data_IF_849904328872
#
_entry.id   IF_849904328872
#
_cell.length_a   1.000
_cell.length_b   1.000
_cell.length_c   1.000
_cell.angle_alpha   90.00
_cell.angle_beta   90.00
_cell.angle_gamma   90.00
#
_symmetry.space_group_name_H-M   'P 1'
#
loop_
_entity.id
_entity.type
_entity.pdbx_description
1 polymer ?
#
# COMPACT_ATOMS: atom_id res chain seq x y z
N UNK A 1 36.88 -23.74 36.05
CA UNK A 1 36.64 -24.11 37.37
C UNK A 1 35.22 -25.20 37.43
N UNK A 2 35.30 -26.46 37.37
CA UNK A 2 34.46 -27.46 37.62
C UNK A 2 33.45 -27.01 38.77
N UNK A 3 32.29 -26.63 38.81
CA UNK A 3 31.17 -27.14 39.69
C UNK A 3 31.28 -28.41 39.95
N UNK A 4 31.37 -28.57 41.14
CA UNK A 4 30.82 -30.18 41.77
C UNK A 4 29.44 -30.36 41.41
N UNK A 5 28.84 -31.26 40.70
CA UNK A 5 27.66 -31.42 40.89
C UNK A 5 26.91 -31.75 41.79
N UNK A 6 25.75 -31.18 42.23
CA UNK A 6 25.21 -31.57 43.78
C UNK A 6 24.36 -32.92 43.73
N UNK A 7 24.35 -33.83 42.34
CA UNK A 7 23.56 -34.63 41.77
C UNK A 7 24.55 -35.72 42.30
N UNK A 8 24.49 -36.80 42.48
CA UNK A 8 24.99 -38.17 42.69
C UNK A 8 25.32 -38.51 41.35
N UNK A 9 26.15 -39.98 41.60
CA UNK A 9 26.99 -40.16 40.77
C UNK A 9 26.27 -41.12 39.73
N UNK A 10 25.40 -41.96 40.50
CA UNK A 10 24.43 -42.92 39.69
C UNK A 10 23.14 -41.87 39.29
N UNK A 11 23.12 -40.79 39.32
CA UNK A 11 22.22 -39.87 38.80
C UNK A 11 23.00 -39.32 37.13
N UNK A 12 23.95 -39.54 37.36
CA UNK A 12 24.96 -38.49 36.31
C UNK A 12 25.38 -40.12 35.26
N UNK A 13 25.38 -41.07 35.88
CA UNK A 13 25.75 -42.61 35.08
C UNK A 13 24.20 -42.89 34.68
N UNK A 14 23.12 -42.75 34.96
CA UNK A 14 21.73 -42.72 34.76
C UNK A 14 21.51 -41.73 33.50
N UNK A 15 21.64 -40.80 33.49
CA UNK A 15 21.69 -39.60 32.57
C UNK A 15 22.31 -40.08 31.47
N UNK A 16 23.95 -40.50 31.35
CA UNK A 16 24.79 -40.89 30.17
C UNK A 16 23.94 -41.96 29.55
N UNK A 17 23.57 -43.04 30.33
CA UNK A 17 23.12 -44.36 29.91
C UNK A 17 21.30 -44.06 28.81
N UNK A 18 21.04 -43.16 29.46
CA UNK A 18 19.44 -42.28 28.53
C UNK A 18 20.23 -41.81 27.38
N UNK A 19 21.03 -41.09 27.40
CA UNK A 19 21.51 -40.27 26.25
C UNK A 19 22.08 -41.61 25.37
N UNK A 20 22.94 -42.45 25.84
CA UNK A 20 23.80 -43.31 24.80
C UNK A 20 22.73 -44.15 24.15
N UNK A 21 21.70 -44.65 25.03
CA UNK A 21 21.00 -45.75 24.49
C UNK A 21 19.61 -45.31 23.89
N UNK A 22 18.43 -44.33 24.73
CA UNK A 22 17.24 -44.03 24.69
C UNK A 22 17.08 -42.94 23.57
N UNK A 23 17.80 -41.76 23.79
CA UNK A 23 18.03 -40.59 22.97
C UNK A 23 17.86 -40.80 21.83
N UNK A 24 16.89 -40.73 20.47
CA UNK A 24 17.07 -40.54 19.27
C UNK A 24 17.24 -39.17 18.58
N UNK A 25 18.24 -38.89 18.13
CA UNK A 25 18.61 -37.69 16.98
C UNK A 25 17.86 -38.37 15.81
N UNK A 26 16.76 -37.17 15.18
CA UNK A 26 17.17 -36.85 13.71
C UNK A 26 18.18 -36.04 12.99
N UNK A 27 18.36 -36.83 12.47
CA UNK A 27 19.54 -35.67 11.32
C UNK A 27 19.35 -35.47 9.91
N UNK A 28 18.05 -34.34 9.58
CA UNK A 28 17.83 -34.11 8.03
C UNK A 28 19.02 -33.41 7.32
N UNK A 29 19.65 -33.69 6.82
CA UNK A 29 20.90 -33.06 5.57
C UNK A 29 20.06 -32.59 4.34
N UNK A 30 20.36 -31.32 4.26
CA UNK A 30 19.46 -31.05 2.86
C UNK A 30 21.08 -30.89 1.80
N UNK A 31 20.68 -30.63 0.54
CA UNK A 31 21.22 -30.64 -0.80
C UNK A 31 22.17 -28.87 -0.80
N UNK A 32 21.09 -28.13 -0.47
CA UNK A 32 21.37 -26.91 -0.32
C UNK A 32 20.37 -26.03 0.63
N UNK A 33 20.93 -24.56 0.47
CA UNK A 33 19.87 -23.96 1.64
C UNK A 33 18.45 -23.29 1.79
N UNK A 34 18.15 -24.17 -0.06
CA UNK A 34 17.15 -23.75 -0.18
C UNK A 34 15.83 -24.83 -0.19
N UNK A 35 16.64 -26.28 -0.10
CA UNK A 35 15.52 -27.05 0.49
C UNK A 35 15.84 -27.86 2.02
N UNK A 36 16.85 -27.09 2.76
CA UNK A 36 16.91 -26.91 3.67
C UNK A 36 15.66 -25.79 4.31
N UNK A 37 15.64 -24.93 4.12
CA UNK A 37 14.22 -24.21 3.92
C UNK A 37 13.56 -24.79 4.07
N UNK A 38 12.80 -25.18 2.78
CA UNK A 38 11.75 -26.09 2.94
C UNK A 38 11.34 -27.28 3.52
N UNK A 39 12.37 -27.76 4.18
CA UNK A 39 12.53 -29.14 5.17
C UNK A 39 11.86 -28.43 6.25
N UNK A 40 13.14 -27.43 6.51
CA UNK A 40 12.63 -26.79 7.87
C UNK A 40 11.15 -26.23 8.38
N UNK A 41 10.78 -25.34 7.20
CA UNK A 41 9.56 -24.83 7.07
C UNK A 41 7.82 -26.32 7.37
N UNK A 42 8.59 -27.43 6.32
CA UNK A 42 7.62 -28.05 6.74
C UNK A 42 7.83 -29.23 7.98
N UNK A 43 8.83 -29.29 8.73
CA UNK A 43 8.92 -29.87 9.54
C UNK A 43 8.28 -28.73 11.01
N UNK A 44 8.69 -27.77 10.97
CA UNK A 44 8.15 -26.46 11.94
C UNK A 44 6.36 -26.16 11.41
N UNK A 45 5.74 -26.77 10.50
CA UNK A 45 4.58 -26.84 10.19
C UNK A 45 3.18 -27.07 11.65
N UNK A 46 3.51 -27.04 12.39
CA UNK A 46 2.95 -26.91 13.76
C UNK A 46 2.33 -25.90 14.91
N UNK A 47 1.84 -24.15 13.95
CA UNK A 47 1.41 -23.63 14.20
C UNK A 47 2.46 -22.27 14.41
N UNK A 48 3.52 -21.77 14.44
CA UNK A 48 4.20 -20.72 14.15
C UNK A 48 5.20 -20.98 13.12
N UNK A 49 4.63 -20.14 12.25
CA UNK A 49 5.67 -20.14 10.95
C UNK A 49 7.11 -19.64 11.13
N UNK A 50 8.10 -20.36 11.23
CA UNK A 50 8.90 -20.15 11.26
C UNK A 50 9.60 -19.38 9.88
N UNK A 51 9.45 -17.92 10.23
CA UNK A 51 9.69 -16.94 8.51
C UNK A 51 10.84 -16.75 7.67
N UNK A 52 11.26 -16.63 7.15
CA UNK A 52 12.10 -15.92 5.92
C UNK A 52 13.28 -15.00 6.82
N UNK A 53 12.12 -14.58 7.45
CA UNK A 53 13.14 -13.39 8.68
C UNK A 53 14.11 -14.14 9.45
N UNK A 54 13.85 -15.34 10.06
CA UNK A 54 14.30 -15.78 11.07
C UNK A 54 15.79 -16.88 10.43
N UNK A 55 15.57 -17.12 9.35
CA UNK A 55 16.83 -17.12 8.40
C UNK A 55 17.62 -16.21 8.18
N UNK A 56 17.23 -15.21 7.68
CA UNK A 56 18.11 -13.82 7.46
C UNK A 56 19.12 -13.54 8.76
N UNK A 57 17.89 -13.15 9.98
CA UNK A 57 18.33 -12.87 11.11
C UNK A 57 19.27 -13.72 11.65
N UNK A 58 19.48 -15.24 11.80
CA UNK A 58 20.53 -15.95 12.41
C UNK A 58 21.57 -16.35 11.39
N UNK A 59 21.55 -15.89 9.92
CA UNK A 59 22.48 -15.65 9.11
C UNK A 59 23.03 -14.27 9.34
N UNK A 60 22.43 -13.02 9.66
CA UNK A 60 23.18 -11.77 10.10
C UNK A 60 24.23 -11.47 11.11
N UNK A 61 23.59 -12.50 12.00
CA UNK A 61 23.68 -12.55 13.51
C UNK A 61 25.80 -13.12 13.51
N UNK A 62 25.43 -14.70 12.47
CA UNK A 62 26.66 -15.26 12.75
C UNK A 62 27.65 -15.17 11.95
N UNK A 63 26.90 -13.71 10.57
CA UNK A 63 27.97 -12.66 10.35
C UNK A 63 28.28 -11.82 10.56
N UNK A 64 27.99 -11.56 11.62
CA UNK A 64 28.73 -10.52 12.29
C UNK A 64 29.58 -10.68 13.50
N UNK A 65 29.83 -11.96 13.81
CA UNK A 65 31.23 -12.62 14.67
C UNK A 65 31.25 -11.75 15.50
N UNK A 66 32.07 -11.07 16.31
CA UNK A 66 32.39 -10.07 17.56
C UNK A 66 31.87 -8.97 17.88
N UNK A 67 30.71 -9.01 17.31
CA UNK A 67 29.90 -7.85 16.93
C UNK A 67 28.29 -7.95 17.08
N UNK A 68 28.28 -9.17 17.33
CA UNK A 68 26.72 -9.92 17.34
C UNK A 68 25.51 -8.94 17.99
N UNK A 69 26.16 -9.11 18.97
CA UNK A 69 25.34 -7.89 19.92
C UNK A 69 24.99 -6.25 19.75
N UNK A 70 25.81 -5.86 18.74
CA UNK A 70 25.54 -4.51 18.03
C UNK A 70 24.16 -4.70 16.83
N UNK A 71 24.44 -5.94 16.37
CA UNK A 71 23.40 -6.44 15.40
C UNK A 71 22.27 -7.19 16.10
N UNK A 72 21.93 -7.27 17.05
CA UNK A 72 20.73 -7.64 17.91
C UNK A 72 20.23 -7.03 18.04
N UNK A 73 20.75 -5.86 18.86
CA UNK A 73 19.99 -4.79 19.28
C UNK A 73 19.41 -3.82 17.98
N UNK A 74 20.27 -3.93 16.83
CA UNK A 74 19.42 -3.43 15.74
C UNK A 74 18.52 -4.12 14.67
N UNK A 75 18.44 -5.55 15.28
CA UNK A 75 17.19 -6.24 14.78
C UNK A 75 15.86 -6.38 15.26
N UNK A 76 16.44 -6.31 17.11
CA UNK A 76 15.17 -6.48 18.08
C UNK A 76 14.65 -4.29 17.55
N UNK A 77 15.06 -3.34 17.57
CA UNK A 77 14.96 -1.92 17.28
C UNK A 77 14.43 -1.81 15.94
N UNK A 78 14.52 -2.91 15.17
CA UNK A 78 13.76 -2.81 13.69
C UNK A 78 12.48 -3.34 14.10
N UNK A 79 12.33 -4.92 14.87
CA UNK A 79 11.50 -5.63 14.57
C UNK A 79 10.10 -4.36 15.76
N UNK A 80 10.72 -4.03 16.81
CA UNK A 80 9.95 -3.23 17.88
C UNK A 80 9.13 -2.04 17.04
N UNK A 81 10.18 -1.73 15.91
CA UNK A 81 9.17 0.14 15.39
C UNK A 81 8.15 -0.39 14.17
N UNK A 82 8.06 -1.88 13.59
CA UNK A 82 7.52 -2.49 12.75
C UNK A 82 6.24 -2.81 13.54
N UNK A 83 6.34 -3.69 14.61
CA UNK A 83 5.11 -4.74 15.32
C UNK A 83 4.86 -2.87 16.08
N UNK A 84 5.14 -2.24 16.45
CA UNK A 84 4.66 -0.47 16.92
C UNK A 84 3.35 0.41 15.77
N UNK A 85 4.11 0.20 14.13
CA UNK A 85 3.62 0.82 13.27
C UNK A 85 2.22 0.21 12.56
N UNK A 86 1.92 -1.35 12.78
CA UNK A 86 0.60 -1.79 12.23
C UNK A 86 0.97 -3.12 13.72
N UNK A 87 -0.21 -3.53 13.45
CA UNK A 87 -0.90 -4.57 14.38
C UNK A 87 -0.30 -5.90 13.15
N UNK A 88 -0.38 -6.03 11.82
CA UNK A 88 -0.18 -6.97 10.85
C UNK A 88 1.34 -7.30 11.18
N UNK A 89 2.05 -8.25 10.15
CA UNK A 89 3.28 -9.06 10.56
C UNK A 89 3.98 -8.59 9.35
N UNK A 90 4.57 -7.13 9.52
CA UNK A 90 5.44 -6.35 8.47
C UNK A 90 6.72 -7.08 8.78
N UNK A 91 7.85 -7.51 9.57
CA UNK A 91 8.63 -7.99 9.45
C UNK A 91 9.70 -8.21 8.21
N UNK A 92 8.72 -9.49 7.68
CA UNK A 92 9.26 -10.13 5.85
C UNK A 92 8.99 -9.49 5.14
N UNK A 93 7.60 -8.66 5.27
CA UNK A 93 7.44 -7.30 3.79
C UNK A 93 8.24 -6.20 3.89
N UNK A 94 9.33 -6.12 5.12
CA UNK A 94 9.87 -4.80 5.59
C UNK A 94 10.78 -5.26 4.61
N UNK A 95 11.57 -6.53 5.48
CA UNK A 95 12.82 -6.99 4.11
C UNK A 95 12.94 -6.82 3.26
N UNK A 96 12.01 -7.82 3.00
CA UNK A 96 11.95 -7.69 1.46
C UNK A 96 12.02 -6.21 0.34
N UNK A 97 10.90 -5.86 0.97
CA UNK A 97 11.04 -4.34 0.34
C UNK A 97 12.18 -3.49 0.53
N UNK A 98 12.68 -3.51 1.29
CA UNK A 98 14.06 -2.98 1.64
C UNK A 98 15.26 -3.64 0.92
N UNK A 99 14.98 -4.72 0.79
CA UNK A 99 16.09 -5.46 0.17
C UNK A 99 15.91 -5.14 -1.81
N UNK A 100 14.17 -4.87 -1.76
CA UNK A 100 13.75 -4.62 -3.50
C UNK A 100 14.71 -2.98 -3.99
N UNK A 101 14.23 -2.24 -2.97
CA UNK A 101 14.91 -0.89 -3.07
C UNK A 101 15.98 -0.99 -3.57
N UNK A 102 17.12 -1.91 -3.16
CA UNK A 102 18.12 -1.80 -3.00
C UNK A 102 19.23 -3.06 -4.65
N UNK A 103 18.42 -3.99 -4.98
CA UNK A 103 18.69 -5.04 -5.88
C UNK A 103 17.70 -5.38 -6.88
N UNK A 104 16.21 -4.61 -7.04
CA UNK A 104 15.34 -4.78 -7.99
C UNK A 104 14.32 -5.88 -7.18
N UNK A 105 13.97 -6.18 -8.37
CA UNK A 105 12.73 -7.48 -7.77
C UNK A 105 13.00 -8.50 -7.55
N UNK A 106 12.26 -9.00 -6.23
CA UNK A 106 12.90 -10.20 -4.91
C UNK A 106 11.31 -10.73 -4.53
N UNK A 107 11.64 -11.71 -5.26
CA UNK A 107 10.48 -12.78 -4.22
C UNK A 107 10.81 -13.53 -3.17
N UNK A 108 9.31 -13.27 -2.10
CA UNK A 108 9.75 -13.82 -0.68
C UNK A 108 10.78 -14.90 -0.66
N UNK A 109 10.24 -16.07 -1.07
CA UNK A 109 11.24 -17.24 -1.26
C UNK A 109 12.37 -16.94 -2.15
N UNK A 110 12.69 -16.24 -2.66
CA UNK A 110 13.98 -15.54 -2.78
C UNK A 110 15.30 -14.80 -2.32
N UNK A 111 14.47 -14.34 -0.97
CA UNK A 111 15.06 -13.09 -0.23
C UNK A 111 16.09 -13.54 0.48
N UNK A 112 16.31 -14.77 1.45
CA UNK A 112 17.27 -15.26 1.99
C UNK A 112 18.20 -15.65 0.98
N UNK A 113 18.53 -16.21 -0.41
CA UNK A 113 19.46 -16.66 -1.03
C UNK A 113 19.85 -15.44 -1.70
N UNK A 114 19.39 -14.16 -1.84
CA UNK A 114 19.69 -13.23 -2.12
C UNK A 114 20.20 -12.19 -1.44
N UNK A 115 20.15 -12.51 -0.60
CA UNK A 115 20.80 -11.80 0.80
C UNK A 115 21.99 -12.63 0.88
N UNK A 116 21.98 -13.68 1.11
CA UNK A 116 22.95 -14.77 1.46
C UNK A 116 24.35 -14.02 0.59
N UNK A 117 23.78 -13.81 -1.26
CA UNK A 117 24.82 -13.35 -1.65
C UNK A 117 25.64 -12.25 -1.82
N UNK A 118 25.04 -11.64 -1.23
CA UNK A 118 24.88 -9.77 -1.40
C UNK A 118 26.05 -9.43 0.15
N UNK A 119 25.82 -9.80 1.07
CA UNK A 119 26.05 -10.14 2.84
C UNK A 119 27.01 -11.56 2.40
N UNK A 120 28.17 -11.24 2.18
CA UNK A 120 29.51 -11.92 2.18
C UNK A 120 30.54 -12.15 3.57
N UNK A 121 30.59 -10.84 3.89
CA UNK A 121 31.61 -10.28 4.46
C UNK A 121 30.83 -9.55 6.08
N UNK A 122 31.61 -9.54 7.14
CA UNK A 122 31.09 -8.75 8.60
C UNK A 122 31.15 -7.42 8.22
N UNK A 123 31.75 -6.82 7.50
CA UNK A 123 31.46 -5.45 6.90
C UNK A 123 30.40 -5.53 6.30
N UNK A 124 30.12 -6.16 5.70
CA UNK A 124 28.19 -6.05 4.68
C UNK A 124 27.18 -6.06 5.95
N UNK A 125 27.53 -7.48 6.88
CA UNK A 125 26.20 -7.67 7.94
C UNK A 125 25.91 -6.43 8.47
N UNK A 126 27.15 -5.93 9.28
CA UNK A 126 27.04 -4.72 10.33
C UNK A 126 26.42 -3.46 9.02
N UNK A 127 27.19 -3.50 8.04
CA UNK A 127 26.52 -1.74 7.57
C UNK A 127 24.81 -2.14 6.96
N UNK A 128 24.45 -3.52 6.60
CA UNK A 128 22.87 -3.77 6.36
C UNK A 128 22.38 -3.75 7.06
N UNK A 129 22.71 -4.52 9.02
CA UNK A 129 21.97 -4.19 9.97
C UNK A 129 21.45 -2.91 10.09
N UNK A 130 22.44 -1.69 10.06
CA UNK A 130 22.13 -0.35 10.55
C UNK A 130 21.23 -0.07 9.50
N UNK A 131 21.58 -0.41 8.23
CA UNK A 131 20.67 0.67 7.19
C UNK A 131 19.32 -0.05 7.93
N UNK A 132 19.25 -1.56 7.46
CA UNK A 132 18.02 -1.96 8.31
C UNK A 132 17.03 -1.36 9.63
N UNK A 133 17.96 -1.23 10.89
CA UNK A 133 17.59 -0.86 11.96
C UNK A 133 16.87 1.00 11.01
N UNK A 134 17.95 1.99 10.66
CA UNK A 134 17.56 3.25 9.66
C UNK A 134 15.42 3.36 9.01
N UNK A 135 16.26 2.21 8.51
CA UNK A 135 15.02 2.44 7.12
C UNK A 135 13.79 1.89 8.15
N UNK A 136 13.64 1.02 9.12
CA UNK A 136 12.34 0.59 9.73
C UNK A 136 11.73 1.71 10.44
N UNK A 137 12.29 3.22 10.76
CA UNK A 137 11.82 4.49 11.33
C UNK A 137 11.16 5.06 9.40
N UNK A 138 11.98 5.21 8.35
CA UNK A 138 11.30 5.93 7.43
C UNK A 138 9.70 5.28 7.22
N UNK A 139 10.20 3.26 7.57
CA UNK A 139 9.15 2.36 6.63
C UNK A 139 8.09 2.94 7.63
N UNK A 140 8.22 3.26 8.62
CA UNK A 140 7.09 3.09 9.43
C UNK A 140 6.03 4.49 9.81
N UNK A 141 7.12 5.66 8.96
CA UNK A 141 6.48 6.91 8.74
C UNK A 141 5.34 6.58 7.07
N UNK A 142 5.89 5.74 6.50
CA UNK A 142 4.96 5.36 4.90
C UNK A 142 3.78 4.62 5.49
N UNK A 143 4.01 3.81 6.47
CA UNK A 143 2.39 3.44 7.23
C UNK A 143 1.81 4.34 8.09
N UNK A 144 2.58 4.93 9.35
CA UNK A 144 1.52 5.87 10.15
C UNK A 144 2.12 7.12 9.40
N UNK A 145 1.33 7.87 8.66
CA UNK A 145 1.27 9.23 7.67
C UNK A 145 1.07 10.25 8.92
N UNK A 146 0.79 10.46 10.17
CA UNK A 146 0.80 11.26 11.02
C UNK A 146 2.28 10.89 12.19
N UNK A 147 3.23 10.21 11.89
CA UNK A 147 4.71 10.18 12.59
C UNK A 147 5.47 11.50 12.05
N UNK A 148 6.00 11.85 12.89
CA UNK A 148 6.94 12.95 13.55
C UNK A 148 7.96 13.58 11.69
N UNK A 149 8.90 12.21 11.35
CA UNK A 149 9.26 12.04 10.35
C UNK A 149 8.71 13.18 8.97
N UNK A 150 7.52 13.09 9.18
CA UNK A 150 6.68 13.90 8.04
C UNK A 150 6.76 15.52 8.27
N UNK A 151 7.65 15.98 9.66
CA UNK A 151 7.83 17.68 9.90
C UNK A 151 8.90 18.01 8.98
N UNK A 152 9.45 17.55 8.61
CA UNK A 152 10.45 18.37 8.01
C UNK A 152 9.92 18.36 6.17
N UNK A 153 9.16 17.58 6.06
CA UNK A 153 8.51 17.74 4.33
C UNK A 153 7.75 18.32 4.20
N UNK A 154 7.25 19.34 2.87
CA UNK A 154 5.38 20.08 2.52
C UNK A 154 4.70 18.85 3.15
N UNK A 155 3.48 19.38 3.66
CA UNK A 155 2.21 18.28 3.79
C UNK A 155 1.62 17.79 2.98
N UNK A 156 1.84 18.03 1.92
CA UNK A 156 1.61 17.12 -0.09
C UNK A 156 2.24 15.98 0.12
N UNK A 157 3.62 15.72 0.69
CA UNK A 157 4.07 14.62 0.86
C UNK A 157 3.18 13.75 1.70
N UNK A 158 2.91 13.68 2.76
CA UNK A 158 2.62 12.88 3.53
C UNK A 158 0.96 12.93 3.03
N UNK A 159 0.14 13.29 2.54
CA UNK A 159 -0.88 13.79 1.97
C UNK A 159 -0.71 12.51 0.39
N UNK A 160 0.54 12.61 -0.27
CA UNK A 160 0.64 11.43 -1.30
C UNK A 160 0.27 10.48 -0.87
N UNK A 161 1.59 10.06 0.01
CA UNK A 161 1.39 8.92 1.02
C UNK A 161 0.22 8.11 1.49
N UNK A 162 -0.78 9.44 2.62
CA UNK A 162 -1.68 9.10 2.63
C UNK A 162 -2.76 8.29 1.69
N UNK A 163 -2.87 9.09 0.54
CA UNK A 163 -3.70 8.45 -1.11
C UNK A 163 -2.82 7.08 -1.03
N UNK A 164 -1.65 7.00 -1.71
CA UNK A 164 -1.27 5.42 -1.65
C UNK A 164 -1.78 4.65 -1.13
N UNK A 165 -1.50 4.89 0.16
CA UNK A 165 -1.99 3.87 1.48
C UNK A 165 -3.78 3.57 1.15
N UNK A 166 -4.92 4.73 0.91
CA UNK A 166 -5.92 4.67 0.60
C UNK A 166 -6.22 3.83 -0.45
N UNK A 167 -5.47 3.83 -1.43
CA UNK A 167 -5.39 3.11 -3.06
C UNK A 167 -5.09 1.63 -2.58
N UNK A 168 -4.57 1.29 -1.40
CA UNK A 168 -3.74 0.11 -1.36
C UNK A 168 -2.51 -0.41 -2.14
N UNK A 169 -1.64 1.13 -2.30
CA UNK A 169 -0.87 0.40 -3.08
C UNK A 169 0.64 0.55 -2.69
N UNK A 170 0.37 -0.76 -1.61
CA UNK A 170 1.62 -1.31 -0.83
C UNK A 170 3.44 -1.55 -1.57
N UNK A 171 2.69 -1.96 -2.42
CA UNK A 171 3.95 -2.62 -3.78
C UNK A 171 5.02 -1.33 -4.01
N UNK A 172 4.75 -0.05 -3.74
CA UNK A 172 5.17 1.34 -4.00
C UNK A 172 6.23 1.48 -3.71
N UNK A 173 6.17 1.21 -2.21
CA UNK A 173 7.29 1.46 -0.80
C UNK A 173 8.29 1.10 -1.27
N UNK A 174 8.93 0.28 -1.94
CA UNK A 174 10.40 0.05 -2.36
C UNK A 174 10.93 1.46 -3.17
N UNK A 175 10.14 1.80 -4.00
CA UNK A 175 10.32 3.06 -4.82
C UNK A 175 10.50 4.45 -3.83
N UNK A 176 9.28 4.54 -3.31
CA UNK A 176 8.94 5.67 -2.10
C UNK A 176 10.67 5.98 -1.10
N UNK A 177 10.96 4.43 -0.47
CA UNK A 177 12.42 4.31 0.31
C UNK A 177 13.72 4.84 -0.56
N UNK A 178 13.62 4.66 -1.88
CA UNK A 178 14.88 4.80 -2.36
C UNK A 178 14.64 6.47 -2.80
N UNK A 179 13.67 6.73 -2.98
CA UNK A 179 13.34 8.39 -3.22
C UNK A 179 13.59 9.07 -1.94
N UNK A 180 12.77 8.61 -1.01
CA UNK A 180 12.91 9.59 0.06
C UNK A 180 14.89 9.46 0.66
N UNK A 181 15.52 8.32 0.60
CA UNK A 181 16.88 8.18 0.49
C UNK A 181 17.41 9.25 -0.13
N UNK A 182 17.39 9.25 -2.00
CA UNK A 182 18.04 9.97 -3.17
C UNK A 182 18.18 10.89 -3.35
N UNK A 183 16.56 11.49 -2.91
CA UNK A 183 16.21 12.97 -3.85
C UNK A 183 15.93 13.91 -2.71
N UNK A 184 16.37 14.93 -2.54
CA UNK A 184 15.48 16.55 -1.76
C UNK A 184 14.11 16.43 -1.90
N UNK A 185 14.14 17.19 -0.76
CA UNK A 185 12.31 17.56 -0.43
C UNK A 185 11.42 18.19 -1.66
N UNK A 186 12.05 19.34 -2.58
CA UNK A 186 11.53 19.67 -3.52
C UNK A 186 11.04 18.41 -4.82
N UNK A 187 11.88 17.98 -4.95
CA UNK A 187 12.21 16.42 -5.69
C UNK A 187 11.03 15.64 -5.25
N UNK A 188 11.47 15.32 -4.05
CA UNK A 188 10.29 13.83 -3.03
C UNK A 188 8.83 14.49 -3.51
N UNK A 189 8.50 15.60 -2.85
CA UNK A 189 7.55 16.37 -3.03
C UNK A 189 6.70 16.11 -4.25
N UNK A 190 7.40 16.78 -5.66
CA UNK A 190 6.88 16.57 -7.00
C UNK A 190 6.84 15.31 -7.20
N UNK A 191 7.69 14.50 -7.03
CA UNK A 191 7.49 12.63 -7.70
C UNK A 191 6.84 12.02 -6.58
N UNK A 192 6.93 12.62 -5.62
CA UNK A 192 5.57 11.24 -4.85
C UNK A 192 3.87 11.75 -4.86
N UNK A 193 3.80 12.99 -5.75
CA UNK A 193 2.41 13.73 -6.32
C UNK A 193 1.97 13.46 -7.73
N UNK A 194 3.13 12.81 -8.50
CA UNK A 194 3.35 12.16 -9.73
C UNK A 194 2.56 10.89 -9.72
N UNK A 195 3.15 10.17 -8.63
CA UNK A 195 3.27 8.60 -8.25
C UNK A 195 1.94 8.52 -7.77
N UNK A 196 1.14 9.59 -7.12
CA UNK A 196 -0.41 9.34 -6.88
C UNK A 196 -1.01 9.79 -8.20
N UNK A 197 -0.56 10.52 -8.90
CA UNK A 197 -1.22 10.62 -10.50
C UNK A 197 -0.93 9.38 -11.28
N UNK A 198 -0.05 8.71 -11.41
CA UNK A 198 0.39 7.35 -12.21
C UNK A 198 -0.76 6.21 -11.40
N UNK A 199 -0.97 5.95 -10.00
CA UNK A 199 -1.62 4.91 -9.49
C UNK A 199 -2.82 5.23 -9.92
N UNK A 200 -3.33 6.47 -9.71
CA UNK A 200 -4.71 6.50 -10.10
C UNK A 200 -4.97 5.81 -11.75
N UNK A 201 -4.22 6.61 -12.38
CA UNK A 201 -4.28 5.67 -13.84
C UNK A 201 -4.12 4.93 -14.12
N UNK A 202 -3.39 3.88 -13.60
CA UNK A 202 -3.16 2.33 -13.82
C UNK A 202 -4.51 1.69 -13.18
N UNK A 203 -4.85 2.36 -12.17
CA UNK A 203 -6.27 1.96 -11.05
C UNK A 203 -7.38 1.71 -12.09
N UNK A 204 -7.63 2.95 -12.36
CA UNK A 204 -8.76 3.81 -13.61
C UNK A 204 -9.20 2.89 -15.06
N UNK A 205 -7.47 2.40 -15.78
CA UNK A 205 -7.60 2.11 -17.30
C UNK A 205 -7.13 0.51 -16.70
N UNK A 206 -6.36 -0.20 -15.69
CA UNK A 206 -6.73 -1.03 -15.65
C UNK A 206 -5.29 -2.12 -16.60
N UNK A 207 -5.80 -3.25 -16.31
CA UNK A 207 -5.16 -3.99 -17.73
C UNK A 207 -3.57 -4.23 -16.86
N UNK A 208 -2.66 -3.71 -16.36
CA UNK A 208 -1.66 -4.26 -15.79
C UNK A 208 -1.81 -4.89 -14.53
N UNK A 209 -0.91 -6.54 -15.07
CA UNK A 209 -1.26 -7.05 -13.86
C UNK A 209 -0.44 -6.85 -12.57
N UNK A 210 -0.63 -6.91 -11.27
CA UNK A 210 0.22 -6.81 -9.75
C UNK A 210 1.60 -6.84 -10.41
N UNK A 211 2.34 -8.60 -10.86
CA UNK A 211 3.63 -8.41 -11.19
C UNK A 211 4.13 -7.95 -11.99
N UNK A 212 3.45 -7.39 -13.05
CA UNK A 212 4.01 -6.20 -13.83
C UNK A 212 4.55 -4.83 -13.29
N UNK A 213 3.66 -4.22 -12.13
CA UNK A 213 3.84 -3.17 -11.60
C UNK A 213 4.52 -3.16 -10.60
N UNK A 214 4.94 -4.30 -9.55
CA UNK A 214 5.73 -5.03 -8.53
C UNK A 214 7.28 -4.59 -8.84
N UNK A 215 7.33 -4.83 -10.66
CA UNK A 215 8.84 -5.15 -11.32
C UNK A 215 9.30 -3.75 -11.35
N UNK A 216 8.26 -3.68 -11.68
CA UNK A 216 8.27 -1.94 -12.64
C UNK A 216 8.47 -0.68 -11.41
N UNK A 217 8.30 -0.73 -10.25
CA UNK A 217 8.39 -0.66 -9.02
C UNK A 217 10.20 -1.09 -8.32
N UNK A 218 9.92 -1.81 -8.28
CA UNK A 218 11.13 -2.22 -7.95
C UNK A 218 12.32 -2.27 -8.86
N UNK A 219 12.33 -2.08 -9.84
CA UNK A 219 13.57 -2.06 -10.70
C UNK A 219 13.73 -0.61 -10.93
N UNK A 220 12.50 0.24 -10.86
CA UNK A 220 12.71 2.08 -10.87
C UNK A 220 13.74 2.49 -9.15
N UNK A 221 13.24 1.50 -8.26
CA UNK A 221 13.58 1.83 -6.96
C UNK A 221 15.09 1.56 -6.82
N UNK A 222 15.32 0.70 -7.53
CA UNK A 222 16.78 0.35 -7.16
C UNK A 222 17.88 1.05 -8.53
N UNK A 223 16.90 1.83 -9.46
CA UNK A 223 17.90 2.79 -10.28
C UNK A 223 18.28 4.13 -9.81
N UNK A 224 16.69 4.34 -8.88
CA UNK A 224 16.71 5.79 -8.21
C UNK A 224 18.26 5.13 -7.17
N UNK A 225 17.88 4.14 -6.04
CA UNK A 225 19.65 3.97 -5.12
C UNK A 225 20.04 4.01 -5.53
N UNK A 226 20.74 3.37 -7.10
CA UNK A 226 22.40 3.51 -8.06
C UNK A 226 22.53 4.89 -8.43
N UNK A 227 21.67 6.10 -8.39
CA UNK A 227 21.97 6.72 -9.09
C UNK A 227 21.88 7.08 -10.37
N UNK A 228 20.94 6.32 -10.89
CA UNK A 228 20.72 5.83 -12.56
C UNK A 228 19.35 7.16 -12.98
N UNK A 229 18.73 7.21 -11.83
CA UNK A 229 17.79 7.94 -11.23
C UNK A 229 17.60 9.42 -10.68
N UNK A 230 17.25 10.50 -11.13
CA UNK A 230 17.93 11.37 -10.50
C UNK A 230 16.38 12.41 -10.08
N UNK A 231 15.87 12.43 -10.57
CA UNK A 231 15.12 13.52 -11.17
C UNK A 231 13.35 13.02 -11.21
N UNK A 232 12.30 13.64 -10.91
CA UNK A 232 11.01 12.89 -10.89
C UNK A 232 10.66 12.75 -12.26
N UNK A 233 10.99 13.62 -13.26
CA UNK A 233 11.21 13.28 -14.87
C UNK A 233 11.41 12.28 -15.21
N UNK A 234 12.54 11.58 -14.54
CA UNK A 234 13.12 10.45 -15.11
C UNK A 234 12.53 9.18 -14.33
N UNK A 235 11.95 9.42 -13.53
CA UNK A 235 11.09 8.01 -12.46
C UNK A 235 9.50 8.15 -12.71
N UNK A 236 9.01 9.22 -13.20
CA UNK A 236 8.16 8.60 -14.36
C UNK A 236 8.30 8.96 -15.67
N UNK A 237 9.17 8.78 -16.66
CA UNK A 237 9.78 7.90 -17.86
C UNK A 237 9.96 6.56 -17.46
N UNK A 238 10.30 6.09 -16.56
CA UNK A 238 10.73 4.72 -16.28
C UNK A 238 9.55 3.72 -16.62
N UNK A 239 8.06 4.50 -16.26
CA UNK A 239 6.91 4.03 -16.15
C UNK A 239 5.97 3.48 -17.83
N UNK A 240 6.76 2.50 -18.18
CA UNK A 240 6.83 2.85 -19.81
C UNK A 240 5.41 2.11 -20.69
N UNK A 241 4.42 1.64 -19.69
CA UNK A 241 2.84 1.59 -20.13
C UNK A 241 2.16 2.65 -19.75
N UNK A 242 2.77 3.62 -19.22
CA UNK A 242 1.88 4.42 -18.41
C UNK A 242 0.54 4.84 -19.11
N UNK A 243 -0.85 5.35 -18.43
CA UNK A 243 -2.07 5.49 -19.82
C UNK A 243 -2.12 6.61 -19.80
N UNK A 244 -2.09 6.85 -21.41
CA UNK A 244 -2.22 8.03 -22.33
C UNK A 244 -3.56 9.16 -21.39
N UNK A 245 -3.96 10.43 -21.52
CA UNK A 245 -4.90 11.10 -21.07
C UNK A 245 -5.86 10.64 -22.14
N UNK A 246 -5.93 9.96 -23.63
CA UNK A 246 -6.87 9.55 -23.96
C UNK A 246 -7.24 8.57 -23.07
N UNK A 247 -6.68 7.28 -22.90
CA UNK A 247 -6.67 5.81 -22.17
C UNK A 247 -7.67 6.38 -20.95
N UNK A 248 -6.55 7.20 -20.36
CA UNK A 248 -7.17 7.54 -18.94
C UNK A 248 -8.44 8.19 -18.81
N UNK A 249 -8.94 9.24 -20.06
CA UNK A 249 -10.66 9.94 -20.00
C UNK A 249 -11.68 9.09 -20.62
N UNK A 250 -11.17 7.86 -21.51
CA UNK A 250 -11.82 6.48 -21.89
C UNK A 250 -11.83 5.72 -20.48
N UNK A 251 -11.14 5.16 -19.31
CA UNK A 251 -11.12 4.51 -18.75
C UNK A 251 -12.35 4.71 -17.53
N UNK A 252 -11.53 6.56 -17.02
CA UNK A 252 -12.55 7.10 -16.21
C UNK A 252 -14.02 7.61 -16.44
N UNK A 253 -13.99 7.64 -17.76
CA UNK A 253 -15.45 8.29 -17.91
C UNK A 253 -16.39 6.69 -17.66
N UNK A 254 -15.67 5.35 -17.91
CA UNK A 254 -16.60 4.01 -17.32
C UNK A 254 -16.28 3.36 -16.13
N UNK A 255 -15.84 4.15 -14.83
CA UNK A 255 -15.21 3.45 -13.89
C UNK A 255 -16.11 3.27 -13.21
N UNK A 256 -16.24 1.95 -12.74
CA UNK A 256 -17.52 1.77 -11.61
C UNK A 256 -16.25 1.41 -10.63
N UNK A 257 -17.03 2.06 -8.96
CA UNK A 257 -15.89 1.95 -7.77
C UNK A 257 -16.78 1.23 -6.29
N UNK A 258 -16.51 0.29 -6.52
CA UNK A 258 -17.50 -0.77 -5.20
C UNK A 258 -17.26 0.40 -3.73
N UNK A 259 -15.68 -0.17 -3.83
CA UNK A 259 -15.08 0.83 -2.57
C UNK A 259 -15.73 2.36 -1.75
N UNK A 260 -16.67 2.20 -0.95
CA UNK A 260 -16.82 4.09 -0.96
C UNK A 260 -15.90 5.12 -0.75
N UNK A 261 -15.15 4.14 0.73
CA UNK A 261 -13.61 5.27 0.80
C UNK A 261 -13.04 5.66 -0.62
N UNK A 262 -12.83 5.21 -1.60
CA UNK A 262 -12.11 5.43 -2.49
C UNK A 262 -12.87 6.25 -3.77
N UNK A 263 -14.32 6.20 -3.47
CA UNK A 263 -15.24 6.31 -4.69
C UNK A 263 -15.25 8.25 -3.66
N UNK A 264 -15.23 8.47 -2.64
CA UNK A 264 -15.14 9.70 -2.05
C UNK A 264 -13.87 10.34 -2.22
N UNK A 265 -12.55 9.29 -2.34
CA UNK A 265 -11.54 9.86 -2.92
C UNK A 265 -11.44 10.81 -3.90
N UNK A 266 -12.24 9.81 -4.95
CA UNK A 266 -12.27 10.55 -6.53
C UNK A 266 -13.24 11.96 -6.38
N UNK A 267 -14.33 11.66 -5.99
CA UNK A 267 -15.16 12.69 -5.85
C UNK A 267 -14.71 14.42 -5.27
N UNK A 268 -14.09 13.90 -3.51
CA UNK A 268 -13.23 15.03 -3.55
C UNK A 268 -12.33 15.83 -4.40
N UNK A 269 -11.54 14.69 -4.93
CA UNK A 269 -10.43 15.36 -6.00
C UNK A 269 -11.22 16.02 -6.67
N UNK A 270 -12.17 15.94 -7.77
CA UNK A 270 -12.95 16.28 -8.54
C UNK A 270 -13.61 17.84 -7.86
N UNK A 271 -14.11 17.74 -6.81
CA UNK A 271 -15.09 18.94 -6.48
C UNK A 271 -13.99 20.22 -5.97
N UNK A 272 -12.84 19.49 -5.16
CA UNK A 272 -11.31 20.52 -4.78
C UNK A 272 -10.85 21.38 -6.05
N UNK A 273 -11.07 20.58 -7.33
CA UNK A 273 -10.83 20.91 -8.56
C UNK A 273 -11.82 22.52 -9.31
N UNK A 274 -13.04 22.07 -8.82
CA UNK A 274 -13.71 22.82 -9.12
C UNK A 274 -13.81 23.95 -8.32
N UNK A 275 -14.02 23.89 -7.32
CA UNK A 275 -14.12 25.30 -5.80
C UNK A 275 -12.54 25.98 -5.60
N UNK A 276 -11.55 25.47 -6.31
CA UNK A 276 -10.55 26.15 -6.13
C UNK A 276 -9.78 25.59 -4.74
N UNK A 277 -8.63 25.00 -4.36
CA UNK A 277 -7.60 24.01 -3.75
C UNK A 277 -7.57 24.82 -2.19
N UNK A 278 -8.59 26.45 -2.15
CA UNK A 278 -8.49 27.10 -0.99
C UNK A 278 -9.67 27.57 -0.63
N UNK A 279 -10.90 27.21 -1.32
CA UNK A 279 -12.42 27.30 -0.57
C UNK A 279 -12.52 26.47 0.67
N UNK A 280 -12.99 27.17 1.62
CA UNK A 280 -13.68 26.69 2.89
C UNK A 280 -14.68 25.35 2.74
N UNK A 281 -14.95 25.14 1.67
CA UNK A 281 -16.40 24.46 0.88
C UNK A 281 -15.28 22.86 0.69
N UNK A 282 -14.36 22.78 0.70
CA UNK A 282 -13.54 21.82 0.73
C UNK A 282 -14.55 20.13 1.38
N UNK A 283 -14.87 19.34 0.82
CA UNK A 283 -15.34 18.19 1.81
C UNK A 283 -14.53 17.85 2.62
N UNK A 284 -15.13 17.56 3.64
CA UNK A 284 -14.50 16.72 4.76
C UNK A 284 -14.07 15.38 4.59
N UNK A 285 -12.87 15.14 5.53
CA UNK A 285 -12.04 13.84 5.02
C UNK A 285 -13.13 12.47 6.08
N UNK A 286 -13.67 13.36 7.22
CA UNK A 286 -14.81 12.54 8.39
C UNK A 286 -16.10 11.83 7.70
N UNK A 287 -15.80 11.02 7.40
CA UNK A 287 -17.09 9.78 6.68
C UNK A 287 -18.42 10.09 7.89
N UNK A 288 -18.21 10.89 9.21
CA UNK A 288 -19.37 11.07 9.57
C UNK A 288 -20.14 12.28 9.40
N UNK A 289 -19.30 13.16 8.80
CA UNK A 289 -19.61 14.66 8.40
C UNK A 289 -20.13 14.32 6.71
N UNK A 290 -19.59 14.19 6.16
CA UNK A 290 -19.51 13.74 4.62
C UNK A 290 -19.64 12.26 4.05
N UNK A 291 -21.21 11.70 3.57
CA UNK A 291 -21.06 10.70 3.62
C UNK A 291 -21.07 10.45 1.62
N UNK A 292 -21.26 9.16 1.19
CA UNK A 292 -21.03 8.87 -0.30
C UNK A 292 -22.81 8.72 -0.44
N UNK A 293 -23.49 9.49 -1.42
CA UNK A 293 -24.86 9.23 -1.98
C UNK A 293 -25.04 8.31 -3.36
N UNK A 294 -26.13 7.79 -3.61
CA UNK A 294 -26.29 6.96 -4.63
C UNK A 294 -27.57 7.31 -5.55
N UNK A 295 -27.05 8.04 -6.22
CA UNK A 295 -28.27 8.94 -6.91
C UNK A 295 -29.53 7.86 -7.17
N UNK A 296 -28.89 6.65 -8.17
CA UNK A 296 -29.71 5.39 -8.11
C UNK A 296 -29.42 5.05 -7.14
N UNK A 297 -30.29 4.92 -6.26
CA UNK A 297 -30.28 4.05 -5.12
C UNK A 297 -30.06 2.57 -4.65
N UNK A 298 -29.60 1.95 -3.96
CA UNK A 298 -28.94 0.55 -3.76
C UNK A 298 -30.81 -0.01 -3.56
N UNK A 299 -31.48 0.15 -2.94
CA UNK A 299 -32.73 -0.38 -2.55
C UNK A 299 -33.75 0.39 -3.83
N UNK A 300 -33.80 0.00 -5.71
CA UNK A 300 -34.94 0.75 -6.35
C UNK A 300 -36.18 0.63 -5.79
N UNK A 301 -37.06 1.73 -6.09
CA UNK A 301 -37.87 1.05 -5.91
C UNK A 301 -38.80 1.33 -7.46
N UNK A 302 -40.11 1.08 -7.30
CA UNK A 302 -40.74 0.24 -8.69
C UNK A 302 -40.72 1.38 -9.82
N UNK A 303 -40.39 2.82 -9.59
CA UNK A 303 -40.04 3.85 -10.63
C UNK A 303 -38.66 3.93 -11.16
N UNK A 304 -37.46 3.92 -9.92
CA UNK A 304 -36.36 3.12 -10.57
C UNK A 304 -36.05 2.16 -11.35
N UNK A 305 -37.02 1.22 -11.31
CA UNK A 305 -37.08 -0.05 -12.11
C UNK A 305 -37.66 -0.22 -13.25
N UNK A 306 -38.19 0.94 -13.40
CA UNK A 306 -38.83 1.57 -14.86
C UNK A 306 -38.27 2.05 -15.89
N UNK A 307 -36.87 2.70 -15.22
CA UNK A 307 -35.67 3.16 -15.97
C UNK A 307 -34.56 2.62 -15.62
N UNK A 308 -34.32 1.89 -15.01
CA UNK A 308 -33.10 0.84 -15.04
C UNK A 308 -33.47 -0.77 -15.08
N UNK A 309 -33.38 -1.43 -15.88
CA UNK A 309 -33.80 -2.91 -15.90
C UNK A 309 -32.65 -3.40 -15.11
N UNK A 310 -32.60 -4.86 -13.76
CA UNK A 310 -31.97 -4.98 -13.56
C UNK A 310 -29.92 -5.32 -13.99
N UNK A 311 -29.98 -5.68 -14.99
CA UNK A 311 -28.92 -5.89 -15.62
C UNK A 311 -28.32 -3.99 -16.56
N UNK A 312 -29.02 -3.03 -16.43
CA UNK A 312 -28.86 -1.76 -16.07
C UNK A 312 -28.33 -0.89 -14.48
N UNK A 313 -28.94 -1.65 -13.56
CA UNK A 313 -28.73 -1.72 -12.18
C UNK A 313 -27.51 -2.16 -12.04
N UNK A 314 -26.94 -3.12 -12.45
CA UNK A 314 -25.54 -3.49 -11.84
C UNK A 314 -24.49 -3.10 -12.71
N UNK A 315 -25.01 -2.57 -13.57
CA UNK A 315 -23.97 -1.55 -14.80
C UNK A 315 -23.32 -0.29 -14.49
N UNK A 316 -24.45 -0.08 -13.92
CA UNK A 316 -24.78 1.66 -13.69
C UNK A 316 -24.64 2.12 -11.95
N UNK A 317 -25.21 1.03 -10.79
CA UNK A 317 -25.13 1.40 -9.87
C UNK A 317 -23.86 2.36 -9.09
N UNK A 318 -22.67 1.64 -9.45
CA UNK A 318 -21.17 1.87 -8.77
C UNK A 318 -20.17 2.82 -9.69
N UNK A 319 -21.11 3.14 -10.72
CA UNK A 319 -20.75 4.09 -11.98
C UNK A 319 -20.07 5.54 -11.01
N UNK A 320 -18.95 5.94 -11.74
CA UNK A 320 -19.05 7.38 -10.56
C UNK A 320 -19.93 8.28 -11.16
N UNK A 321 -20.26 8.74 -11.89
CA UNK A 321 -21.13 9.46 -12.28
C UNK A 321 -22.78 9.37 -11.93
N UNK A 322 -22.92 7.89 -11.19
CA UNK A 322 -24.34 7.96 -10.12
C UNK A 322 -23.31 8.13 -8.56
N UNK A 323 -22.16 8.43 -8.52
CA UNK A 323 -22.25 8.68 -7.09
C UNK A 323 -22.38 10.54 -7.14
N UNK A 324 -22.10 10.36 -5.29
CA UNK A 324 -22.44 11.91 -5.16
C UNK A 324 -21.74 11.71 -3.81
N UNK A 325 -21.20 13.16 -3.47
CA UNK A 325 -20.56 13.74 -1.90
C UNK A 325 -21.67 14.76 -1.37
N UNK A 326 -22.08 13.98 -0.11
CA UNK A 326 -22.91 14.71 0.54
C UNK A 326 -23.25 15.01 2.31
N UNK A 327 -23.45 15.97 2.83
CA UNK A 327 -23.05 16.47 4.15
C UNK A 327 -24.29 15.60 4.99
N UNK A 328 -24.15 14.80 6.22
CA UNK A 328 -24.55 13.77 6.62
C UNK A 328 -26.10 13.57 6.69
N UNK A 329 -26.55 14.98 7.36
CA UNK A 329 -27.83 15.52 7.37
C UNK A 329 -28.64 15.38 6.55
N UNK A 330 -28.13 15.75 5.04
CA UNK A 330 -28.48 15.98 4.21
C UNK A 330 -29.06 14.64 3.87
N UNK A 331 -28.09 13.80 3.77
CA UNK A 331 -27.71 12.56 2.83
C UNK A 331 -29.19 11.49 3.90
N UNK A 332 -29.37 11.74 4.80
CA UNK A 332 -29.71 11.13 5.53
C UNK A 332 -31.53 11.07 5.84
N UNK A 333 -31.84 12.45 4.69
CA UNK A 333 -33.14 13.17 4.33
C UNK A 333 -33.66 12.42 2.96
N UNK A 334 -32.78 12.03 2.70
CA UNK A 334 -33.01 11.59 1.01
C UNK A 334 -34.04 10.37 0.40
N UNK A 335 -32.81 9.72 1.43
CA UNK A 335 -33.03 8.14 1.12
C UNK A 335 -33.30 7.49 -0.23
N UNK A 336 -34.21 6.71 -0.46
CA UNK A 336 -34.62 6.04 -1.73
C UNK A 336 -35.76 6.72 -2.66
N UNK A 337 -36.02 7.76 -2.40
CA UNK A 337 -36.93 8.77 -3.26
C UNK A 337 -36.94 8.84 -4.47
N UNK A 338 -37.66 8.90 -4.95
CA UNK A 338 -37.99 9.34 -6.66
C UNK A 338 -36.93 10.50 -6.85
N UNK A 339 -36.18 10.67 -8.05
CA UNK A 339 -35.35 11.27 -8.60
C UNK A 339 -35.73 12.84 -8.51
N UNK A 340 -37.05 13.33 -8.23
CA UNK A 340 -37.30 14.56 -8.23
C UNK A 340 -37.54 15.19 -6.92
N UNK A 341 -37.66 13.73 -5.86
CA UNK A 341 -37.51 14.08 -4.61
C UNK A 341 -36.14 14.51 -4.47
N UNK A 342 -35.59 13.64 -4.42
CA UNK A 342 -33.85 13.66 -4.46
C UNK A 342 -33.45 15.03 -4.94
N UNK A 343 -33.67 15.44 -6.25
CA UNK A 343 -32.98 16.63 -6.77
C UNK A 343 -33.48 18.19 -5.99
N UNK A 344 -34.60 18.07 -5.21
CA UNK A 344 -35.16 19.20 -3.98
C UNK A 344 -34.27 19.65 -2.83
N UNK A 345 -33.31 18.24 -2.78
CA UNK A 345 -32.31 18.31 -1.66
C UNK A 345 -31.27 18.88 -2.23
N UNK A 346 -30.43 18.13 -3.66
CA UNK A 346 -29.30 17.84 -3.81
C UNK A 346 -29.09 19.98 -4.50
N UNK A 347 -30.06 20.21 -4.72
CA UNK A 347 -30.18 21.89 -5.27
C UNK A 347 -29.71 22.97 -3.60
N UNK A 348 -29.85 21.75 -2.27
CA UNK A 348 -29.42 22.65 -1.58
C UNK A 348 -28.22 22.19 -1.41
N UNK A 349 -27.37 21.45 -1.91
CA UNK A 349 -26.32 21.26 -1.69
C UNK A 349 -24.82 22.21 -1.95
N UNK A 350 -24.17 22.49 -0.90
CA UNK A 350 -22.83 23.00 -1.00
C UNK A 350 -21.78 22.80 -2.15
N UNK A 351 -22.01 21.50 -2.20
CA UNK A 351 -20.85 20.55 -3.33
C UNK A 351 -21.62 20.62 -4.52
N UNK A 352 -20.80 21.50 -5.36
CA UNK A 352 -20.60 22.04 -6.86
C UNK A 352 -21.20 20.68 -7.83
N UNK A 353 -20.07 19.37 -7.18
CA UNK A 353 -20.90 18.48 -8.34
C UNK A 353 -21.96 17.32 -8.03
N UNK A 354 -22.48 18.17 -6.36
CA UNK A 354 -23.99 17.27 -6.08
C UNK A 354 -24.89 18.18 -6.54
N UNK A 355 -24.93 19.39 -6.34
CA UNK A 355 -25.90 20.58 -6.94
C UNK A 355 -25.88 20.61 -8.18
N UNK A 356 -25.02 20.12 -9.13
CA UNK A 356 -25.44 20.05 -10.46
C UNK A 356 -26.41 18.69 -10.77
N UNK A 357 -26.28 18.14 -10.28
CA UNK A 357 -27.04 17.00 -10.27
C UNK A 357 -28.71 17.09 -10.48
N UNK A 358 -28.96 18.41 -9.81
CA UNK A 358 -30.30 18.98 -9.98
C UNK A 358 -30.70 19.59 -11.15
N UNK A 359 -29.29 20.07 -12.48
CA UNK A 359 -29.65 20.73 -13.18
C UNK A 359 -30.68 19.17 -14.47
N UNK A 360 -30.15 17.94 -13.98
CA UNK A 360 -30.40 16.78 -14.67
C UNK A 360 -32.10 17.16 -14.59
N UNK A 361 -33.16 17.27 -15.80
CA UNK A 361 -34.26 17.15 -15.65
C UNK A 361 -34.73 15.30 -15.49
N UNK A 362 -34.02 14.13 -16.23
CA UNK A 362 -34.19 12.89 -15.76
C UNK A 362 -33.06 12.38 -15.16
N UNK A 363 -33.06 11.60 -14.36
CA UNK A 363 -32.16 10.66 -14.26
C UNK A 363 -31.84 8.62 -14.73
N UNK A 364 -31.16 8.72 -15.78
CA UNK A 364 -30.86 7.65 -16.85
C UNK A 364 -29.95 7.36 -17.18
N UNK A 365 -29.53 6.41 -18.13
CA UNK A 365 -28.16 5.84 -18.37
C UNK A 365 -27.36 7.26 -19.06
N UNK A 366 -27.78 7.93 -20.04
CA UNK A 366 -27.24 8.79 -20.57
C UNK A 366 -26.83 10.05 -19.83
N UNK A 367 -27.73 10.45 -18.74
CA UNK A 367 -27.29 11.16 -17.60
C UNK A 367 -26.06 11.03 -16.95
N UNK A 368 -26.08 9.73 -16.32
CA UNK A 368 -25.15 8.96 -16.31
C UNK A 368 -23.57 9.06 -16.34
N UNK A 369 -23.82 8.98 -18.34
CA UNK A 369 -22.66 8.93 -18.63
C UNK A 369 -22.17 10.25 -19.13
N UNK A 370 -22.92 10.91 -19.69
CA UNK A 370 -22.91 12.78 -19.76
C UNK A 370 -21.69 13.08 -18.31
N UNK A 371 -22.71 12.74 -17.60
CA UNK A 371 -22.03 13.61 -16.11
C UNK A 371 -20.41 13.09 -15.87
N UNK A 372 -20.17 11.45 -16.02
CA UNK A 372 -19.05 11.04 -15.88
C UNK A 372 -18.44 11.36 -16.85
N UNK A 373 -18.40 11.66 -18.20
CA UNK A 373 -17.63 12.34 -18.96
C UNK A 373 -17.29 13.45 -18.72
N UNK A 374 -18.06 14.60 -18.08
CA UNK A 374 -17.79 15.73 -17.92
C UNK A 374 -16.82 15.48 -16.64
N UNK A 375 -16.81 14.37 -15.73
CA UNK A 375 -15.77 14.07 -14.45
C UNK A 375 -14.63 13.79 -15.25
N UNK A 376 -14.46 13.17 -16.18
CA UNK A 376 -13.76 12.24 -16.56
C UNK A 376 -11.85 13.54 -17.30
N UNK A 377 -12.68 14.80 -17.90
CA UNK A 377 -12.41 15.84 -18.01
C UNK A 377 -11.28 16.75 -17.54
N UNK A 378 -12.31 16.85 -16.45
CA UNK A 378 -11.48 17.22 -15.01
C UNK A 378 -10.56 16.33 -14.22
N UNK A 379 -10.91 14.79 -14.13
CA UNK A 379 -9.69 14.01 -13.89
C UNK A 379 -8.37 13.59 -14.72
N UNK A 380 -8.26 14.13 -16.24
CA UNK A 380 -7.50 14.29 -16.80
C UNK A 380 -6.38 15.32 -16.40
N UNK A 381 -6.94 16.83 -15.76
CA UNK A 381 -6.19 17.83 -15.65
C UNK A 381 -5.98 17.59 -13.93
N UNK A 382 -6.53 16.83 -12.63
CA UNK A 382 -6.27 16.61 -11.45
C UNK A 382 -5.04 15.90 -11.54
N UNK A 383 -5.15 14.36 -12.06
CA UNK A 383 -3.77 13.67 -12.31
C UNK A 383 -3.07 13.29 -13.70
N UNK A 384 -2.48 14.76 -13.73
CA UNK A 384 -1.44 14.79 -14.86
C UNK A 384 -0.18 14.76 -14.66
N UNK A 385 0.51 13.77 -15.44
CA UNK A 385 1.55 13.28 -15.96
C UNK A 385 2.53 14.34 -16.34
#
# INVERSE_FOLDING_TARGET
>A
MCQKSKDSEEELHAWLDYLETNMKIIVVVAPDDSNAFIIFETLNDRGLELAISDLLKNYLFHRSGEKIEETKNRWLSMVSILESASDDPLVVTYLRHFSMAKYGLIREKELFSVMKRKITSKKNALNYSSELSEGARVYSALINTEHEFWSDFDPKVRGSVSTLNLLGMTQIRPLLLSILEKFNEKNVCTTFQKLVSVAVRFQIVGGVGGGTMERLYADTAKSVTEGKITTSKEVISAFTNLPSDSAFKTGFSIASISKQKIARFYLRALEEEIIGKSSEQVPSIDTDRVNLEHILPSTPTQEWNATFKPDDFRAYHNRLGNLAIMASKLNSTVGNGSFAEKCEIYKKSSFSLTNSVADESVWNKQAIENRQLKMAELAVKIWAI
#
